data_IF_119928035840
#
_entry.id   IF_119928035840
#
_cell.length_a   1.000
_cell.length_b   1.000
_cell.length_c   1.000
_cell.angle_alpha   90.00
_cell.angle_beta   90.00
_cell.angle_gamma   90.00
#
_symmetry.space_group_name_H-M   'P 1'
#
loop_
_entity.id
_entity.type
_entity.pdbx_description
1 polymer ?
#
# COMPACT_ATOMS: atom_id res chain seq x y z
N UNK A 1 19.12 21.62 -7.24
CA UNK A 1 18.79 21.12 -8.64
C UNK A 1 17.34 20.04 -8.60
N UNK A 2 16.44 20.25 -10.06
CA UNK A 2 15.20 19.40 -9.87
C UNK A 2 15.53 17.86 -9.36
N UNK A 3 14.22 17.25 -9.04
CA UNK A 3 14.47 16.11 -8.93
C UNK A 3 12.80 15.30 -8.96
N UNK A 4 13.06 13.88 -9.95
CA UNK A 4 11.93 13.76 -10.49
C UNK A 4 11.90 12.50 -8.99
N UNK A 5 10.71 12.35 -8.57
CA UNK A 5 10.05 12.07 -7.41
C UNK A 5 9.35 13.16 -6.32
N UNK A 6 8.98 12.23 -5.07
CA UNK A 6 8.38 13.18 -4.24
C UNK A 6 9.43 14.05 -3.33
N UNK A 7 9.09 15.29 -2.57
CA UNK A 7 9.98 15.73 -1.91
C UNK A 7 10.00 15.11 -0.62
N UNK A 8 10.87 15.62 0.53
CA UNK A 8 11.04 14.87 1.83
C UNK A 8 10.17 14.35 2.60
N UNK A 9 8.61 15.90 2.67
CA UNK A 9 7.52 15.37 3.23
C UNK A 9 7.07 14.31 3.01
N UNK A 10 6.61 13.92 1.55
CA UNK A 10 5.54 13.30 1.56
C UNK A 10 6.45 11.74 0.98
N UNK A 11 7.64 11.73 0.73
CA UNK A 11 8.36 10.05 0.87
C UNK A 11 8.81 9.74 2.69
N UNK A 12 8.45 10.58 3.58
CA UNK A 12 8.33 10.28 4.63
C UNK A 12 7.00 9.58 5.45
N UNK A 13 5.67 10.57 4.47
CA UNK A 13 4.27 10.10 5.28
C UNK A 13 4.24 8.93 4.44
N UNK A 14 4.44 8.61 3.16
CA UNK A 14 4.45 7.38 2.61
C UNK A 14 5.08 6.31 2.86
N UNK A 15 6.53 6.38 3.74
CA UNK A 15 7.46 5.41 4.22
C UNK A 15 6.65 4.61 5.61
N UNK A 16 5.69 5.54 6.86
CA UNK A 16 5.54 5.00 7.94
C UNK A 16 3.82 4.85 7.77
N UNK A 17 3.81 3.71 7.50
CA UNK A 17 2.47 3.59 7.68
C UNK A 17 1.26 3.86 9.00
N UNK A 18 1.91 3.88 9.91
CA UNK A 18 1.20 4.65 11.20
C UNK A 18 1.15 5.50 10.97
N UNK A 19 1.85 7.03 10.60
CA UNK A 19 1.51 8.03 10.21
C UNK A 19 0.74 8.32 8.53
N UNK A 20 0.75 7.43 7.82
CA UNK A 20 0.16 7.27 6.64
C UNK A 20 -1.51 7.21 6.77
N UNK A 21 -1.53 5.86 7.81
CA UNK A 21 -3.10 5.84 7.98
C UNK A 21 -3.78 6.82 8.71
N UNK A 22 -3.00 7.72 9.72
CA UNK A 22 -3.75 8.69 10.18
C UNK A 22 -4.09 9.78 9.41
N UNK A 23 -2.94 10.52 8.46
CA UNK A 23 -3.31 11.57 7.57
C UNK A 23 -4.40 11.00 6.64
N UNK A 24 -4.68 9.63 5.88
CA UNK A 24 -5.67 9.18 5.08
C UNK A 24 -7.13 9.37 5.95
N UNK A 25 -6.94 8.99 7.25
CA UNK A 25 -8.20 8.69 7.81
C UNK A 25 -8.57 10.19 8.39
N UNK A 26 -7.96 11.01 8.31
CA UNK A 26 -8.24 12.91 8.66
C UNK A 26 -8.63 13.33 7.08
N UNK A 27 -8.02 12.78 6.02
CA UNK A 27 -8.67 13.16 4.68
C UNK A 27 -9.83 12.52 4.27
N UNK A 28 -10.82 11.25 5.32
CA UNK A 28 -11.85 10.49 5.15
C UNK A 28 -11.70 9.63 4.19
N UNK A 29 -10.23 9.44 3.62
CA UNK A 29 -10.02 8.03 2.99
C UNK A 29 -10.03 6.64 4.12
N UNK A 30 -10.63 5.60 3.28
CA UNK A 30 -11.04 4.65 4.19
C UNK A 30 -9.75 3.89 4.12
N UNK A 31 -8.57 3.50 5.35
CA UNK A 31 -7.80 2.33 5.22
C UNK A 31 -8.21 1.04 6.45
N UNK A 32 -7.03 0.23 5.91
CA UNK A 32 -7.65 -1.16 6.73
C UNK A 32 -7.11 -1.05 7.97
N UNK A 33 -8.43 -1.07 9.03
CA UNK A 33 -8.24 -1.56 10.24
C UNK A 33 -7.25 -2.09 11.10
N UNK A 34 -7.01 -1.63 11.76
CA UNK A 34 -5.19 -1.46 12.85
C UNK A 34 -4.78 -0.99 13.96
N UNK A 35 -3.86 -1.79 14.35
CA UNK A 35 -3.54 -1.12 15.62
C UNK A 35 -2.17 -1.38 15.70
N UNK A 36 -1.63 -0.12 15.72
CA UNK A 36 -0.21 -0.07 16.22
C UNK A 36 0.45 -0.19 17.45
N UNK A 37 1.58 -0.78 17.63
CA UNK A 37 2.48 -0.97 18.67
C UNK A 37 4.03 -0.64 18.97
N UNK A 38 4.42 -0.30 20.04
CA UNK A 38 5.53 0.35 20.16
C UNK A 38 6.45 -0.97 20.68
N UNK A 39 7.44 -0.95 20.55
CA UNK A 39 8.63 -1.78 20.86
C UNK A 39 8.15 -2.49 22.80
N UNK A 40 8.06 -0.69 23.32
CA UNK A 40 8.24 -0.77 24.71
C UNK A 40 6.63 -1.96 25.16
N UNK A 41 5.94 -1.83 24.59
CA UNK A 41 4.68 -2.67 24.94
C UNK A 41 5.06 -4.26 25.08
N UNK A 42 6.38 -4.80 24.47
CA UNK A 42 6.45 -6.32 24.59
C UNK A 42 6.96 -6.90 25.83
N UNK A 43 7.02 -5.68 26.97
CA UNK A 43 7.10 -5.61 28.10
C UNK A 43 5.48 -6.35 28.89
N UNK A 44 4.80 -6.36 28.58
CA UNK A 44 3.93 -7.02 29.19
C UNK A 44 2.78 -7.49 27.47
N UNK A 45 3.20 -8.60 26.82
CA UNK A 45 3.00 -9.29 25.62
C UNK A 45 1.47 -9.52 26.02
N UNK A 46 1.10 -10.04 27.45
CA UNK A 46 -0.62 -10.43 27.41
C UNK A 46 -1.65 -9.05 27.15
N UNK A 47 -0.85 -8.03 27.64
CA UNK A 47 -1.90 -7.04 27.37
C UNK A 47 -1.48 -5.94 25.74
N UNK A 48 -0.69 -6.34 25.19
CA UNK A 48 -0.38 -6.39 23.72
C UNK A 48 -1.37 -7.22 22.90
N UNK A 49 -1.31 -7.90 23.02
CA UNK A 49 -2.19 -9.51 22.61
C UNK A 49 -3.60 -9.19 22.38
N UNK A 50 -4.12 -8.43 23.75
CA UNK A 50 -5.26 -8.32 24.01
C UNK A 50 -5.45 -7.07 23.83
N UNK A 51 -4.89 -5.70 23.48
CA UNK A 51 -4.81 -4.83 22.30
C UNK A 51 -5.41 -5.00 21.26
N UNK A 52 -4.55 -5.72 20.73
CA UNK A 52 -5.18 -6.24 19.36
C UNK A 52 -6.14 -7.16 19.27
N UNK A 53 -6.32 -8.01 20.00
CA UNK A 53 -7.79 -9.00 19.45
C UNK A 53 -8.79 -8.51 20.56
N UNK A 54 -8.83 -7.06 20.89
CA UNK A 54 -10.03 -6.37 21.55
C UNK A 54 -10.78 -5.47 20.18
N UNK A 55 -9.51 -5.88 19.14
CA UNK A 55 -10.27 -4.79 17.94
C UNK A 55 -9.94 -5.33 16.83
N UNK A 56 -9.29 -6.52 16.75
CA UNK A 56 -9.06 -7.10 15.24
C UNK A 56 -9.91 -8.56 15.30
N UNK A 57 -9.78 -8.93 14.39
CA UNK A 57 -10.06 -10.69 14.45
C UNK A 57 -9.45 -11.40 13.57
N UNK A 58 -9.06 -12.79 13.84
CA UNK A 58 -7.80 -13.78 13.19
C UNK A 58 -8.46 -14.09 11.62
N UNK A 59 -7.93 -14.28 10.98
CA UNK A 59 -6.08 -14.58 10.92
C UNK A 59 -5.53 -12.79 11.10
N UNK A 60 -4.76 -12.58 11.77
CA UNK A 60 -4.31 -11.17 11.96
C UNK A 60 -2.62 -11.13 11.29
N UNK A 61 -2.75 -9.79 10.53
CA UNK A 61 -1.26 -10.06 10.17
C UNK A 61 -0.50 -8.69 10.87
N UNK A 62 0.70 -9.23 11.53
CA UNK A 62 1.91 -8.39 11.61
C UNK A 62 2.77 -7.60 10.95
N UNK A 63 3.32 -6.83 10.72
CA UNK A 63 4.47 -6.15 9.80
C UNK A 63 4.93 -4.96 10.38
N UNK A 64 6.14 -4.78 10.47
CA UNK A 64 6.91 -3.33 10.51
C UNK A 64 6.24 -1.96 9.86
N UNK A 65 6.48 -0.68 10.46
CA UNK A 65 5.65 -0.09 10.21
C UNK A 65 6.14 0.83 8.85
N UNK A 66 7.59 1.07 8.81
CA UNK A 66 8.29 1.34 7.92
C UNK A 66 9.62 -0.12 7.14
N UNK A 67 8.60 -0.35 6.08
CA UNK A 67 9.45 -1.24 5.60
C UNK A 67 8.93 -1.38 3.98
N UNK A 68 9.83 -1.11 3.06
CA UNK A 68 9.52 -1.04 1.80
C UNK A 68 9.76 -2.21 1.24
N UNK A 69 9.76 -3.44 2.12
CA UNK A 69 9.79 -5.03 1.33
C UNK A 69 8.91 -5.36 2.89
N UNK A 70 8.66 -6.56 2.43
CA UNK A 70 7.63 -7.26 3.31
C UNK A 70 8.64 -8.24 4.54
N UNK A 71 9.87 -7.84 4.47
CA UNK A 71 10.63 -8.12 5.41
C UNK A 71 9.59 -7.64 6.93
N UNK A 72 9.97 -9.23 7.76
CA UNK A 72 9.13 -9.13 9.60
C UNK A 72 7.69 -9.36 9.39
N UNK A 73 6.89 -9.10 8.27
CA UNK A 73 5.56 -9.11 8.11
C UNK A 73 5.22 -10.33 8.28
N UNK A 74 4.44 -11.11 9.23
CA UNK A 74 3.42 -12.59 9.65
C UNK A 74 2.26 -12.78 9.63
N UNK A 75 1.78 -13.78 9.75
CA UNK A 75 0.21 -13.86 9.85
C UNK A 75 0.14 -14.69 11.09
N UNK A 76 -1.05 -14.71 11.92
CA UNK A 76 -1.19 -15.59 13.08
C UNK A 76 -2.68 -16.11 12.95
N UNK A 77 -3.00 -16.94 13.47
CA UNK A 77 -4.82 -17.78 13.68
C UNK A 77 -5.09 -17.67 14.75
N UNK A 78 -4.19 -17.53 15.54
CA UNK A 78 -4.70 -17.70 17.04
C UNK A 78 -3.73 -16.54 17.87
N UNK A 79 -4.02 -16.86 19.36
CA UNK A 79 -2.54 -15.66 19.98
C UNK A 79 -1.64 -16.54 20.54
N UNK A 80 -1.31 -17.63 20.23
CA UNK A 80 0.21 -18.22 20.08
C UNK A 80 1.49 -17.33 19.04
N UNK A 81 0.70 -17.54 17.94
CA UNK A 81 0.78 -17.56 16.57
C UNK A 81 1.20 -15.56 16.67
N UNK A 82 0.01 -15.41 17.23
CA UNK A 82 0.41 -13.50 17.06
C UNK A 82 1.76 -13.30 17.85
N UNK A 83 1.57 -14.01 19.22
CA UNK A 83 3.22 -13.65 19.77
C UNK A 83 4.03 -13.68 19.59
N UNK A 84 4.19 -14.96 18.49
CA UNK A 84 5.39 -15.14 17.57
C UNK A 84 5.32 -14.19 16.47
N UNK A 85 4.38 -13.95 16.17
CA UNK A 85 4.25 -12.78 14.82
C UNK A 85 4.99 -11.14 15.43
N UNK A 86 4.59 -10.78 16.37
CA UNK A 86 4.55 -9.61 17.33
C UNK A 86 6.43 -9.55 17.28
N UNK A 87 6.65 -10.86 18.11
CA UNK A 87 8.37 -10.63 18.54
C UNK A 87 9.10 -10.78 17.08
N UNK A 88 8.65 -11.75 15.94
CA UNK A 88 9.27 -11.12 14.95
C UNK A 88 9.25 -10.35 13.81
N UNK A 89 8.32 -9.23 14.05
CA UNK A 89 8.16 -8.48 13.29
C UNK A 89 8.59 -7.27 14.02
N UNK A 90 9.10 -7.07 15.82
CA UNK A 90 9.78 -6.36 16.20
C UNK A 90 11.37 -6.06 15.99
N UNK A 91 11.97 -7.55 15.85
CA UNK A 91 13.49 -7.57 15.24
C UNK A 91 13.50 -6.91 13.87
N UNK A 92 12.63 -6.23 13.27
CA UNK A 92 12.80 -5.60 12.07
C UNK A 92 12.90 -3.83 12.22
N UNK A 93 11.96 -3.33 13.40
CA UNK A 93 11.11 -1.58 13.22
C UNK A 93 11.37 -1.99 14.79
N UNK A 94 11.09 -0.86 15.90
CA UNK A 94 10.33 -0.28 16.96
C UNK A 94 9.43 0.20 16.95
N UNK A 95 8.37 0.18 15.87
CA UNK A 95 7.03 0.01 15.60
C UNK A 95 6.20 -0.82 15.05
N UNK A 96 5.37 -1.42 15.32
CA UNK A 96 4.79 -2.85 14.15
C UNK A 96 3.14 -2.19 14.31
N UNK A 97 2.00 -2.33 12.84
CA UNK A 97 1.28 -2.39 12.79
C UNK A 97 0.65 -4.18 12.66
N UNK A 98 -0.68 -4.00 13.60
CA UNK A 98 -1.82 -5.24 13.05
C UNK A 98 -2.54 -4.93 12.52
N UNK A 99 -3.03 -5.90 11.59
CA UNK A 99 -4.25 -5.86 10.32
C UNK A 99 -4.92 -7.14 10.37
N UNK A 100 -6.67 -7.09 10.46
CA UNK A 100 -7.14 -8.01 10.04
C UNK A 100 -7.24 -8.80 8.41
N UNK A 101 -7.39 -9.57 7.87
CA UNK A 101 -7.59 -10.19 6.82
C UNK A 101 -8.80 -9.21 6.45
N UNK A 102 -8.61 -8.36 4.95
CA UNK A 102 -9.87 -7.83 4.67
C UNK A 102 -9.82 -8.73 3.63
N UNK A 103 -10.91 -9.68 3.52
CA UNK A 103 -11.40 -10.29 1.82
C UNK A 103 -11.92 -9.23 0.92
N UNK A 104 -11.29 -9.34 -0.12
CA UNK A 104 -11.60 -8.54 -1.32
C UNK A 104 -10.74 -8.80 -2.50
N UNK A 105 -10.80 -8.35 -3.29
CA UNK A 105 -10.05 -7.87 -5.04
C UNK A 105 -8.99 -7.37 -4.38
N UNK A 106 -7.56 -7.47 -4.38
CA UNK A 106 -6.51 -6.90 -4.20
C UNK A 106 -6.44 -5.65 -5.70
N UNK A 107 -6.12 -4.71 -5.55
CA UNK A 107 -6.19 -3.35 -6.30
C UNK A 107 -4.71 -2.72 -6.15
N UNK A 108 -3.69 -2.26 -7.46
CA UNK A 108 -2.83 -1.30 -7.71
C UNK A 108 -2.78 -0.62 -8.49
N UNK A 109 -3.06 1.00 -8.20
CA UNK A 109 -3.03 2.03 -8.94
C UNK A 109 -1.65 2.68 -8.95
N UNK A 110 -1.08 2.97 -10.66
CA UNK A 110 -0.28 3.64 -10.70
C UNK A 110 -0.63 5.39 -10.93
N UNK A 111 0.03 6.06 -9.95
CA UNK A 111 -0.48 7.33 -10.12
C UNK A 111 0.59 8.36 -10.84
N UNK A 112 0.43 9.05 -12.29
CA UNK A 112 1.31 10.00 -12.80
C UNK A 112 1.09 11.21 -12.17
N UNK A 113 1.49 12.35 -11.94
CA UNK A 113 1.05 13.18 -11.14
C UNK A 113 1.06 14.42 -12.45
N UNK A 114 0.63 15.05 -12.21
CA UNK A 114 0.34 16.60 -12.31
C UNK A 114 -0.79 17.13 -11.72
N UNK A 115 -1.38 17.89 -11.57
CA UNK A 115 -2.85 18.63 -11.03
C UNK A 115 -3.97 18.34 -11.77
N UNK A 116 -5.03 17.49 -11.48
CA UNK A 116 -6.18 17.30 -12.22
C UNK A 116 -6.30 16.34 -13.40
N UNK A 117 -5.78 15.55 -13.70
CA UNK A 117 -6.29 14.56 -14.82
C UNK A 117 -6.09 13.16 -13.70
N UNK A 118 -7.38 12.55 -13.73
CA UNK A 118 -7.70 11.55 -13.60
C UNK A 118 -7.77 10.39 -14.87
N UNK A 119 -7.05 10.62 -15.92
CA UNK A 119 -6.56 9.61 -16.77
C UNK A 119 -5.24 9.26 -16.55
N UNK A 120 -4.58 10.03 -15.74
CA UNK A 120 -3.35 9.17 -15.40
C UNK A 120 -3.02 8.31 -13.93
N UNK A 121 -4.28 7.61 -14.01
CA UNK A 121 -4.36 6.45 -13.12
C UNK A 121 -4.84 5.32 -13.77
N UNK A 122 -3.73 4.34 -13.67
CA UNK A 122 -3.97 3.22 -14.17
C UNK A 122 -3.96 1.98 -13.27
N UNK A 123 -5.09 1.05 -13.15
CA UNK A 123 -5.71 -0.01 -12.85
C UNK A 123 -5.24 -1.26 -12.94
N UNK A 124 -4.69 -1.63 -12.37
CA UNK A 124 -3.80 -3.34 -12.26
C UNK A 124 -4.88 -3.96 -11.12
N UNK A 125 -4.88 -5.32 -11.24
CA UNK A 125 -5.34 -6.26 -10.37
C UNK A 125 -4.25 -7.37 -10.00
N UNK A 126 -4.07 -7.25 -8.47
CA UNK A 126 -2.49 -8.61 -8.09
C UNK A 126 -3.68 -10.13 -7.71
N UNK A 127 -3.42 -11.11 -8.96
CA UNK A 127 -4.44 -11.83 -8.43
C UNK A 127 -3.22 -12.83 -8.12
N UNK A 128 -3.86 -13.86 -6.79
CA UNK A 128 -2.99 -14.72 -6.25
C UNK A 128 -3.04 -15.98 -6.68
N UNK A 129 -1.96 -16.63 -6.95
CA UNK A 129 -1.92 -17.64 -8.15
C UNK A 129 -1.36 -19.42 -7.50
N UNK A 130 -1.18 -18.83 -6.13
CA UNK A 130 -1.53 -20.08 -4.65
C UNK A 130 -1.69 -19.38 -3.37
N UNK A 131 -2.82 -19.99 -2.91
CA UNK A 131 -3.47 -19.84 -1.11
C UNK A 131 -2.29 -20.48 -0.43
N UNK A 132 -1.14 -21.00 -0.96
CA UNK A 132 -0.84 -21.98 0.45
C UNK A 132 0.53 -20.97 1.30
N UNK A 133 0.81 -19.72 0.60
CA UNK A 133 1.68 -19.11 1.22
C UNK A 133 1.34 -18.17 2.10
N UNK A 134 1.79 -18.40 3.23
CA UNK A 134 1.34 -17.93 4.77
C UNK A 134 2.41 -16.35 4.87
N UNK A 135 3.09 -16.58 4.25
CA UNK A 135 4.09 -15.30 4.17
C UNK A 135 3.83 -13.95 3.70
N UNK A 136 3.07 -12.97 4.12
CA UNK A 136 3.11 -11.56 3.52
C UNK A 136 4.67 -10.95 2.36
N UNK A 137 5.09 -12.29 3.11
CA UNK A 137 6.61 -11.12 2.45
C UNK A 137 7.27 -11.97 0.59
N UNK A 138 6.62 -13.30 1.14
CA UNK A 138 6.84 -14.11 -0.24
C UNK A 138 5.29 -13.81 -1.55
N UNK A 139 4.48 -13.31 -0.46
CA UNK A 139 2.94 -13.27 -0.82
C UNK A 139 3.26 -11.63 -2.22
N UNK A 140 4.29 -10.83 -2.00
CA UNK A 140 4.09 -9.87 -3.30
C UNK A 140 4.74 -10.07 -4.15
N UNK A 141 6.03 -10.61 -4.18
CA UNK A 141 7.21 -10.73 -5.46
C UNK A 141 6.92 -12.14 -5.96
N UNK A 142 6.58 -13.34 -5.67
CA UNK A 142 6.71 -14.84 -6.60
C UNK A 142 5.68 -15.03 -6.53
N UNK A 143 4.36 -14.47 -6.26
CA UNK A 143 2.77 -15.52 -6.44
C UNK A 143 1.52 -14.85 -6.75
N UNK A 144 1.91 -13.65 -7.23
CA UNK A 144 0.84 -12.83 -7.31
C UNK A 144 1.20 -12.61 -9.24
N UNK A 145 0.02 -12.65 -9.83
CA UNK A 145 0.10 -11.97 -11.08
C UNK A 145 -0.51 -10.88 -11.20
N UNK A 146 -0.10 -9.94 -12.35
CA UNK A 146 -0.62 -8.40 -12.02
C UNK A 146 -1.32 -8.60 -13.77
N UNK A 147 -2.69 -8.10 -13.35
CA UNK A 147 -3.73 -8.24 -14.50
C UNK A 147 -3.53 -6.90 -14.63
N UNK A 148 -3.47 -5.97 -15.94
CA UNK A 148 -3.88 -4.85 -16.45
C UNK A 148 -4.25 -5.00 -17.78
N UNK A 149 -5.67 -4.01 -17.88
CA UNK A 149 -6.23 -3.48 -16.87
C UNK A 149 -6.91 -4.39 -16.09
N UNK A 150 -7.30 -3.89 -14.09
CA UNK A 150 -8.17 -4.16 -13.65
C UNK A 150 -9.62 -4.59 -14.03
N UNK A 151 -10.14 -5.92 -14.40
CA UNK A 151 -11.59 -5.55 -14.93
C UNK A 151 -12.71 -5.78 -13.68
N UNK A 152 -12.79 -4.31 -13.94
CA UNK A 152 -13.78 -3.54 -13.59
C UNK A 152 -15.00 -2.94 -14.20
N UNK A 153 -16.02 -2.79 -13.31
CA UNK A 153 -17.21 -1.67 -14.35
C UNK A 153 -16.93 -0.39 -13.57
N UNK A 154 -17.83 0.57 -14.81
CA UNK A 154 -17.20 1.70 -15.06
C UNK A 154 -17.18 3.01 -13.32
N UNK A 155 -18.13 2.14 -12.56
CA UNK A 155 -18.64 2.85 -11.52
C UNK A 155 -17.62 2.91 -10.78
N UNK A 156 -17.15 1.18 -10.14
CA UNK A 156 -16.05 0.91 -9.64
C UNK A 156 -14.62 1.74 -9.60
N UNK A 157 -14.33 1.34 -11.32
CA UNK A 157 -13.28 2.25 -11.89
C UNK A 157 -13.28 3.57 -11.44
N UNK A 158 -14.22 4.22 -11.74
CA UNK A 158 -14.18 5.59 -10.93
C UNK A 158 -13.86 5.99 -9.76
N UNK A 159 -14.14 5.08 -8.85
CA UNK A 159 -14.71 4.96 -7.48
C UNK A 159 -13.06 4.48 -6.81
N UNK A 160 -12.05 3.80 -7.34
CA UNK A 160 -10.78 3.34 -7.25
C UNK A 160 -9.88 4.48 -7.66
N UNK A 161 -10.08 5.30 -9.09
CA UNK A 161 -9.31 6.39 -9.51
C UNK A 161 -9.63 7.46 -8.51
N UNK A 162 -10.50 7.90 -7.87
CA UNK A 162 -10.66 8.88 -7.56
C UNK A 162 -9.95 8.43 -6.11
N UNK A 163 -10.52 7.32 -5.26
CA UNK A 163 -9.63 6.45 -4.36
C UNK A 163 -8.19 7.19 -4.28
N UNK A 164 -7.40 6.69 -5.44
CA UNK A 164 -6.13 6.53 -5.21
C UNK A 164 -5.45 8.15 -5.94
N UNK A 165 -6.32 8.92 -6.55
CA UNK A 165 -5.87 10.16 -6.46
C UNK A 165 -5.91 11.24 -4.70
N UNK A 166 -6.61 10.99 -4.39
CA UNK A 166 -7.33 11.19 -2.88
C UNK A 166 -5.96 11.11 -2.02
N UNK A 167 -5.57 9.82 -2.09
CA UNK A 167 -4.64 9.65 -0.85
C UNK A 167 -3.23 9.89 -1.69
N UNK A 168 -3.13 9.92 -2.99
CA UNK A 168 -1.95 10.75 -3.84
C UNK A 168 -1.72 12.26 -3.18
N UNK A 169 -2.88 12.64 -3.21
CA UNK A 169 -3.00 14.16 -2.84
C UNK A 169 -2.94 14.36 -1.38
N UNK A 170 -3.45 13.97 -0.63
CA UNK A 170 -3.38 13.62 1.06
C UNK A 170 -2.12 13.41 1.72
N UNK A 171 -1.00 12.69 0.76
CA UNK A 171 0.22 12.39 1.23
C UNK A 171 1.13 13.14 1.06
N UNK A 172 0.54 14.67 -0.28
CA UNK A 172 1.06 15.82 -0.86
C UNK A 172 2.25 15.04 -1.87
N UNK A 173 1.62 13.74 -2.75
CA UNK A 173 2.84 12.94 -3.62
C UNK A 173 2.84 13.87 -4.79
N UNK A 174 4.22 14.50 -5.50
CA UNK A 174 3.81 15.48 -6.76
C UNK A 174 4.57 14.87 -8.24
N UNK A 175 5.06 13.85 -8.13
CA UNK A 175 5.90 12.88 -9.63
C UNK A 175 4.75 11.99 -9.86
N UNK A 176 4.65 10.85 -9.01
CA UNK A 176 3.92 9.45 -8.98
C UNK A 176 3.57 8.99 -7.15
N UNK A 177 2.93 8.05 -7.48
CA UNK A 177 3.38 6.97 -6.33
C UNK A 177 2.11 5.95 -7.03
N UNK A 178 2.51 5.07 -6.28
CA UNK A 178 1.50 3.45 -6.46
C UNK A 178 1.02 3.34 -4.81
N UNK A 179 -0.47 2.97 -5.35
CA UNK A 179 -1.22 3.10 -4.38
C UNK A 179 -2.26 1.56 -4.41
N UNK A 180 -1.58 0.50 -3.33
CA UNK A 180 -2.50 -0.50 -2.98
C UNK A 180 -3.27 -0.36 -2.28
N UNK A 181 -5.27 -1.40 -2.95
CA UNK A 181 -5.93 -1.10 -2.32
C UNK A 181 -6.80 -2.46 -2.12
N UNK A 182 -7.79 -2.61 -0.90
CA UNK A 182 -8.50 -3.65 -1.50
C UNK A 182 -9.77 -3.03 -1.77
N UNK A 183 -10.51 -3.84 -2.82
CA UNK A 183 -11.83 -3.73 -3.11
C UNK A 183 -12.94 -4.48 -2.07
N UNK A 184 -13.50 -4.92 -1.44
CA UNK A 184 -14.32 -5.77 -0.39
C UNK A 184 -15.40 -6.31 -1.35
N UNK A 185 -16.12 -6.79 -0.63
CA UNK A 185 -17.25 -7.41 -1.31
C UNK A 185 -18.45 -6.44 -1.49
N UNK A 186 -18.17 -5.73 -0.41
CA UNK A 186 -19.63 -4.61 -0.09
C UNK A 186 -19.60 -4.02 -1.24
N UNK A 187 -18.42 -3.80 -2.11
CA UNK A 187 -18.37 -2.48 -2.90
C UNK A 187 -17.28 -1.18 -2.31
N UNK A 188 -16.79 -1.38 -0.90
CA UNK A 188 -15.90 -0.24 -0.07
C UNK A 188 -14.32 -0.93 -0.48
N UNK A 189 -13.78 0.58 -0.95
CA UNK A 189 -12.32 0.72 -0.86
C UNK A 189 -11.77 1.06 0.24
N UNK A 190 -10.36 0.37 0.24
CA UNK A 190 -9.57 0.74 1.70
C UNK A 190 -8.07 0.77 0.64
N UNK A 191 -7.21 1.70 1.28
CA UNK A 191 -6.21 1.81 1.29
C UNK A 191 -4.98 1.28 1.92
N UNK A 192 -4.44 0.05 1.38
CA UNK A 192 -3.30 -0.56 2.13
C UNK A 192 -2.23 0.14 2.38
N UNK A 193 -1.49 1.06 1.16
CA UNK A 193 -0.46 1.48 1.39
C UNK A 193 -0.04 2.11 0.07
N UNK A 194 0.24 3.63 0.42
CA UNK A 194 0.72 3.89 -0.43
C UNK A 194 3.05 4.09 -0.75
N UNK A 195 2.96 4.55 -1.97
CA UNK A 195 4.19 3.84 -2.08
C UNK A 195 4.46 5.38 -2.87
N UNK A 196 5.40 5.90 -1.91
CA UNK A 196 5.90 7.46 -3.00
C UNK A 196 7.31 7.17 -3.86
N UNK A 197 8.12 6.18 -3.95
CA UNK A 197 9.03 5.70 -4.58
C UNK A 197 8.79 4.39 -4.85
N UNK A 198 8.19 4.25 -5.93
CA UNK A 198 7.90 2.55 -6.32
C UNK A 198 9.48 2.63 -7.51
N UNK A 199 9.37 1.33 -7.60
CA UNK A 199 10.36 1.16 -8.49
C UNK A 199 10.09 1.28 -9.98
N UNK A 200 10.98 1.90 -10.98
CA UNK A 200 10.77 2.80 -12.23
C UNK A 200 11.68 1.05 -13.27
N UNK A 201 12.04 0.40 -12.89
CA UNK A 201 12.47 -0.45 -13.90
C UNK A 201 11.28 -1.38 -14.85
N UNK A 202 11.75 -1.81 -15.89
CA UNK A 202 10.54 -2.52 -16.44
C UNK A 202 9.91 -3.40 -15.96
N UNK A 203 10.45 -4.17 -15.10
CA UNK A 203 9.41 -5.23 -14.65
C UNK A 203 8.54 -4.90 -13.15
N UNK A 204 9.35 -3.54 -12.63
CA UNK A 204 8.64 -2.96 -11.55
C UNK A 204 6.94 -2.98 -11.72
N UNK A 205 6.15 -3.20 -10.35
CA UNK A 205 4.48 -3.20 -11.03
C UNK A 205 3.95 -1.61 -10.99
N UNK A 206 4.54 -0.61 -10.68
CA UNK A 206 4.18 0.51 -11.11
C UNK A 206 3.97 0.93 -12.70
N UNK A 207 5.64 0.46 -12.98
CA UNK A 207 6.54 0.52 -14.61
C UNK A 207 5.23 -0.46 -16.18
N UNK A 208 4.80 -1.73 -15.23
CA UNK A 208 4.29 -2.27 -15.81
C UNK A 208 2.90 -2.04 -15.84
N UNK A 209 2.04 -1.36 -14.73
CA UNK A 209 0.23 -0.32 -14.81
C UNK A 209 0.73 0.30 -15.54
N UNK A 210 1.67 1.24 -16.12
CA UNK A 210 1.59 2.57 -17.17
C UNK A 210 1.62 1.95 -17.94
N UNK A 211 2.73 0.48 -18.26
CA UNK A 211 3.26 0.53 -19.91
C UNK A 211 1.77 -0.79 -20.22
N UNK A 212 1.39 -1.63 -19.51
CA UNK A 212 0.25 -1.87 -20.18
C UNK A 212 -0.99 -1.71 -20.16
N UNK A 213 -1.29 -0.33 -19.73
CA UNK A 213 -2.45 0.54 -19.72
C UNK A 213 -2.41 1.03 -21.00
N UNK A 214 -1.46 2.36 -21.06
CA UNK A 214 -1.86 3.27 -22.26
C UNK A 214 -0.12 3.90 -22.76
N UNK A 215 0.48 3.53 -21.91
CA UNK A 215 1.79 4.52 -22.39
C UNK A 215 2.95 3.33 -22.92
N UNK A 216 3.93 3.91 -23.78
CA UNK A 216 5.35 3.06 -23.78
C UNK A 216 5.95 3.67 -22.49
N UNK A 217 7.12 3.02 -22.02
CA UNK A 217 8.35 3.18 -21.10
C UNK A 217 8.98 4.93 -21.35
N UNK A 218 9.35 4.91 -22.74
CA UNK A 218 9.73 6.24 -22.92
C UNK A 218 8.96 7.44 -22.90
N UNK A 219 7.14 7.03 -23.28
CA UNK A 219 6.55 8.49 -22.76
C UNK A 219 6.24 8.53 -21.22
N UNK A 220 6.42 6.97 -20.10
CA UNK A 220 6.36 6.82 -19.09
C UNK A 220 7.70 8.36 -18.34
N UNK A 221 8.63 7.84 -18.70
CA UNK A 221 10.33 8.59 -18.54
C UNK A 221 9.64 9.80 -18.90
N UNK A 222 9.62 10.25 -20.30
CA UNK A 222 8.71 11.80 -20.62
C UNK A 222 8.37 12.47 -19.81
N UNK A 223 7.02 11.90 -19.38
CA UNK A 223 5.82 12.58 -18.64
C UNK A 223 6.59 12.29 -16.96
N UNK A 224 7.13 11.72 -16.24
CA UNK A 224 7.97 12.02 -15.23
C UNK A 224 8.89 12.97 -15.11
N UNK A 225 9.97 13.17 -16.43
CA UNK A 225 10.78 14.02 -16.47
C UNK A 225 10.17 15.85 -16.61
N UNK A 226 9.06 15.73 -17.60
CA UNK A 226 7.94 16.90 -17.97
C UNK A 226 7.51 17.51 -16.59
N UNK A 227 7.00 16.37 -15.36
CA UNK A 227 6.20 16.77 -14.37
C UNK A 227 7.42 17.71 -13.28
N UNK A 228 8.69 17.91 -13.63
CA UNK A 228 9.86 18.73 -13.13
C UNK A 228 10.91 20.04 -13.66
N UNK A 229 10.38 20.00 -14.86
CA UNK A 229 11.18 20.54 -16.09
C UNK A 229 9.87 21.43 -16.21
N UNK A 230 8.84 21.35 -16.25
CA UNK A 230 7.56 22.09 -16.52
C UNK A 230 7.02 22.92 -14.91
N UNK A 231 7.99 22.83 -14.09
CA UNK A 231 7.49 23.74 -12.54
C UNK A 231 7.67 25.20 -12.71
N UNK A 232 8.44 25.96 -13.64
CA UNK A 232 8.53 26.93 -14.20
C UNK A 232 7.36 28.17 -14.78
#
# INVERSE_FOLDING_TARGET
LPVIGNDFAAAALCNDRRIMDLVLSDSNIKVIENVTLHRSEMNDMTAAIKKITGKLSFPIYTAPTSCSTSVGACRAENEKELEEAIKASFSHHPYIIAESAVKGRELTCAVLGAKHHDERVAIGELVRTDDSIDKLSEYIASTSELKVPAKLDGLTQNKIKQTARAAYDALSCKCFARVDMVLDNDGEVYVRRVRGIPGLDRQSIFTRLVTESAYSYEEMLRMLIGAVVDLD
#
